data_IF_501617597939
#
_entry.id   IF_501617597939
#
_cell.length_a   1.000
_cell.length_b   1.000
_cell.length_c   1.000
_cell.angle_alpha   90.00
_cell.angle_beta   90.00
_cell.angle_gamma   90.00
#
_symmetry.space_group_name_H-M   'P 1'
#
loop_
_entity.id
_entity.type
_entity.pdbx_description
1 polymer ?
#
# COMPACT_ATOMS: atom_id res chain seq x y z
N UNK A 1 5.16 79.05 94.91
CA UNK A 1 3.74 79.67 94.83
C UNK A 1 3.96 80.93 93.72
N UNK A 2 3.18 80.59 92.65
CA UNK A 2 1.64 79.87 92.20
C UNK A 2 1.19 80.05 90.96
N UNK A 3 0.50 79.61 90.52
CA UNK A 3 -0.72 79.93 89.43
C UNK A 3 -0.05 79.66 87.73
N UNK A 4 -0.54 79.15 87.19
CA UNK A 4 -1.61 79.08 86.15
C UNK A 4 -1.06 79.36 84.72
N UNK A 5 -1.46 78.93 83.61
CA UNK A 5 -2.37 79.00 82.73
C UNK A 5 -1.99 78.06 81.44
N UNK A 6 -2.61 76.98 80.68
CA UNK A 6 -3.31 76.80 79.55
C UNK A 6 -2.70 77.46 78.22
N UNK A 7 -2.29 76.25 77.71
CA UNK A 7 -2.76 75.17 76.71
C UNK A 7 -2.52 75.65 74.98
N UNK A 8 -2.11 74.63 74.57
CA UNK A 8 -2.98 73.94 73.16
C UNK A 8 -1.69 72.88 72.39
N UNK A 9 -2.61 72.22 72.86
CA UNK A 9 -2.98 70.76 72.24
C UNK A 9 -2.20 70.81 70.44
N UNK A 10 -1.40 70.01 69.96
CA UNK A 10 -1.53 69.27 69.05
C UNK A 10 -1.27 67.76 68.68
N UNK A 11 -2.61 67.01 68.38
CA UNK A 11 -2.48 65.52 68.48
C UNK A 11 -1.82 64.91 66.73
N UNK A 12 -1.10 63.81 67.18
CA UNK A 12 -1.00 62.97 66.00
C UNK A 12 -1.67 61.68 66.46
N UNK A 13 -2.10 60.85 66.03
CA UNK A 13 -2.60 59.27 65.89
C UNK A 13 -1.67 58.20 65.90
N UNK A 14 -1.22 57.83 66.85
CA UNK A 14 -0.23 56.51 66.64
C UNK A 14 -1.03 55.67 65.97
N UNK A 15 -0.17 54.81 65.24
CA UNK A 15 -0.64 53.75 64.46
C UNK A 15 -0.67 52.51 65.29
N UNK A 16 -1.99 52.22 65.55
CA UNK A 16 -2.49 50.82 66.27
C UNK A 16 -2.46 49.72 64.86
N UNK A 17 -1.54 49.13 65.38
CA UNK A 17 -1.20 47.37 64.87
C UNK A 17 -2.57 46.37 64.55
N UNK A 18 -2.60 46.32 63.13
CA UNK A 18 -3.85 45.52 62.76
C UNK A 18 -2.92 44.04 62.68
N UNK A 19 -2.79 43.20 63.82
CA UNK A 19 -2.36 42.11 63.76
C UNK A 19 -3.66 41.36 64.21
N UNK A 20 -3.76 39.98 63.14
CA UNK A 20 -4.97 39.27 63.26
C UNK A 20 -5.18 38.40 64.45
N UNK A 21 -6.09 38.50 65.14
CA UNK A 21 -6.50 37.70 66.39
C UNK A 21 -6.30 35.74 65.87
N UNK A 22 -5.62 35.57 66.88
CA UNK A 22 -5.10 33.99 66.81
C UNK A 22 -5.92 32.75 65.71
N UNK A 23 -7.17 33.12 66.47
CA UNK A 23 -8.49 32.45 65.82
C UNK A 23 -8.60 32.53 64.73
N UNK A 24 -8.59 33.68 63.92
CA UNK A 24 -8.75 33.96 62.69
C UNK A 24 -7.34 33.78 61.74
N UNK A 25 -6.38 33.69 62.17
CA UNK A 25 -4.82 33.14 61.82
C UNK A 25 -5.34 31.44 61.74
N UNK A 26 -5.71 30.91 62.24
CA UNK A 26 -5.97 29.25 62.44
C UNK A 26 -6.97 28.96 61.22
N UNK A 27 -8.07 29.54 61.50
CA UNK A 27 -9.37 29.66 60.46
C UNK A 27 -8.37 29.59 59.17
N UNK A 28 -7.76 30.65 58.69
CA UNK A 28 -7.58 31.41 57.58
C UNK A 28 -6.55 30.49 56.78
N UNK A 29 -5.29 29.71 58.09
CA UNK A 29 -4.57 28.57 57.54
C UNK A 29 -5.33 27.29 57.29
N UNK A 30 -6.55 27.31 58.16
CA UNK A 30 -7.00 25.33 57.61
C UNK A 30 -7.55 26.06 56.24
N UNK A 31 -8.31 27.00 56.01
CA UNK A 31 -8.75 27.72 54.29
C UNK A 31 -7.62 27.12 53.23
N UNK A 32 -6.45 27.84 53.57
CA UNK A 32 -5.58 27.73 52.76
C UNK A 32 -5.23 26.29 52.59
N UNK A 33 -4.94 25.39 53.53
CA UNK A 33 -4.52 24.10 53.52
C UNK A 33 -5.37 23.28 52.89
N UNK A 34 -7.01 23.36 53.08
CA UNK A 34 -7.88 23.05 52.50
C UNK A 34 -7.51 23.46 50.94
N UNK A 35 -7.70 24.39 50.85
CA UNK A 35 -7.31 24.51 49.16
C UNK A 35 -6.09 24.58 48.31
N UNK A 36 -5.30 24.09 49.29
CA UNK A 36 -3.63 23.70 48.35
C UNK A 36 -4.16 22.18 47.83
N UNK A 37 -4.66 21.35 48.92
CA UNK A 37 -4.90 19.91 48.68
C UNK A 37 -6.13 19.58 47.91
N UNK A 38 -6.85 20.33 47.90
CA UNK A 38 -8.01 20.78 46.31
C UNK A 38 -7.84 20.74 45.32
N UNK A 39 -6.43 21.60 44.97
CA UNK A 39 -5.40 21.92 43.89
C UNK A 39 -4.95 21.01 43.90
N UNK A 40 -3.83 20.57 44.54
CA UNK A 40 -3.09 19.04 44.71
C UNK A 40 -3.55 18.22 44.59
N UNK A 41 -4.72 17.59 44.57
CA UNK A 41 -5.88 16.44 44.07
C UNK A 41 -5.96 16.42 42.74
N UNK A 42 -6.47 17.88 42.46
CA UNK A 42 -6.82 17.33 41.20
C UNK A 42 -5.97 17.70 40.26
N UNK A 43 -4.74 18.08 40.61
CA UNK A 43 -3.52 18.14 39.38
C UNK A 43 -3.17 16.58 39.08
N UNK A 44 -3.29 15.66 40.81
CA UNK A 44 -2.71 14.47 40.34
C UNK A 44 -3.80 13.59 39.59
N UNK A 45 -5.39 13.78 40.19
CA UNK A 45 -6.10 12.95 39.43
C UNK A 45 -5.97 13.33 37.58
N UNK A 46 -6.04 14.71 37.37
CA UNK A 46 -5.20 14.98 35.88
C UNK A 46 -4.33 14.15 35.70
N UNK A 47 -3.34 14.13 36.04
CA UNK A 47 -1.82 13.89 35.54
C UNK A 47 -1.79 12.34 35.77
N UNK A 48 -2.85 11.51 36.48
CA UNK A 48 -3.21 10.26 36.77
C UNK A 48 -4.24 9.77 35.44
N UNK A 49 -5.07 10.50 35.06
CA UNK A 49 -5.84 10.53 33.36
C UNK A 49 -5.40 10.62 32.32
N UNK A 50 -4.43 11.37 32.33
CA UNK A 50 -3.49 11.51 31.29
C UNK A 50 -2.39 9.96 31.20
N UNK A 51 -1.93 9.75 31.97
CA UNK A 51 -0.96 8.62 31.66
C UNK A 51 -1.97 7.22 31.62
N UNK A 52 -3.16 7.17 31.82
CA UNK A 52 -3.87 6.19 32.00
C UNK A 52 -4.56 5.97 30.34
N UNK A 53 -4.77 7.52 29.62
CA UNK A 53 -5.03 7.86 28.18
C UNK A 53 -4.24 7.12 27.57
N UNK A 54 -2.51 7.55 28.29
CA UNK A 54 -1.73 7.40 26.95
C UNK A 54 -0.98 5.67 27.17
N UNK A 55 -1.53 4.99 28.11
CA UNK A 55 -1.25 3.98 28.42
C UNK A 55 -2.44 2.87 27.43
N UNK A 56 -3.40 3.34 27.43
CA UNK A 56 -4.95 3.01 26.68
C UNK A 56 -5.21 2.75 25.26
N UNK A 57 -4.00 3.93 24.88
CA UNK A 57 -3.97 4.62 23.01
C UNK A 57 -2.78 3.76 22.77
N UNK A 58 -1.58 3.60 23.63
CA UNK A 58 -0.49 2.52 23.50
C UNK A 58 -1.14 1.22 23.31
N UNK A 59 -1.63 0.63 24.02
CA UNK A 59 -1.89 -0.41 24.00
C UNK A 59 -2.82 -0.58 22.79
N UNK A 60 -4.22 0.01 22.79
CA UNK A 60 -4.86 -0.04 21.69
C UNK A 60 -4.09 0.05 20.14
N UNK A 61 -3.33 1.02 20.04
CA UNK A 61 -2.13 1.02 18.45
C UNK A 61 -1.56 -0.46 18.73
N UNK A 62 -1.15 -0.72 19.60
CA UNK A 62 0.03 -2.36 19.92
C UNK A 62 -1.21 -3.25 19.53
N UNK A 63 -2.30 -3.33 19.78
CA UNK A 63 -3.31 -4.51 19.56
C UNK A 63 -3.39 -4.10 18.21
N UNK A 64 -3.97 -3.00 17.48
CA UNK A 64 -3.94 -2.40 16.23
C UNK A 64 -2.70 -2.96 14.86
N UNK A 65 -1.71 -3.00 15.37
CA UNK A 65 -0.21 -3.54 14.65
C UNK A 65 -0.08 -4.79 14.92
N UNK A 66 -0.65 -5.18 16.04
CA UNK A 66 -0.04 -7.05 16.25
C UNK A 66 -1.21 -7.87 15.40
N UNK A 67 -2.46 -7.30 15.40
CA UNK A 67 -3.45 -7.84 14.39
C UNK A 67 -3.28 -7.49 13.15
N UNK A 68 -2.60 -6.79 12.59
CA UNK A 68 -3.20 -5.92 11.29
C UNK A 68 -1.43 -6.87 10.96
N UNK A 69 -0.40 -7.49 11.51
CA UNK A 69 1.21 -8.28 10.53
C UNK A 69 0.45 -9.59 10.36
N UNK A 70 -0.32 -10.41 11.03
CA UNK A 70 -0.26 -12.05 10.94
C UNK A 70 -1.47 -12.05 9.51
N UNK A 71 -1.94 -11.56 9.18
CA UNK A 71 -3.55 -11.50 8.13
C UNK A 71 -2.38 -11.52 6.74
N UNK A 72 -1.49 -10.32 6.93
CA UNK A 72 -0.58 -10.04 5.40
C UNK A 72 0.61 -11.07 5.27
N UNK A 73 0.83 -12.28 6.64
CA UNK A 73 1.86 -12.72 6.03
C UNK A 73 0.89 -14.17 6.03
N UNK A 74 0.07 -14.37 6.21
CA UNK A 74 -0.62 -15.46 5.75
C UNK A 74 -1.10 -15.33 4.57
N UNK A 75 -1.62 -14.50 3.72
CA UNK A 75 -2.04 -13.90 2.50
C UNK A 75 -0.83 -14.04 1.38
N UNK A 76 0.36 -13.39 1.91
CA UNK A 76 1.77 -13.60 1.13
C UNK A 76 1.66 -15.33 0.86
N UNK A 77 1.92 -16.21 2.06
CA UNK A 77 2.21 -17.19 2.17
C UNK A 77 1.16 -18.26 0.86
N UNK A 78 -0.20 -17.86 0.86
CA UNK A 78 -1.11 -18.41 -0.24
C UNK A 78 -0.99 -18.26 -1.28
N UNK A 79 -0.42 -17.01 -1.62
CA UNK A 79 -0.07 -16.17 -3.17
C UNK A 79 1.39 -16.53 -3.27
N UNK A 80 2.30 -16.97 -2.50
CA UNK A 80 3.26 -17.90 -3.05
C UNK A 80 3.18 -19.04 -3.67
N UNK A 81 2.55 -19.83 -2.50
CA UNK A 81 2.09 -21.52 -3.21
C UNK A 81 1.00 -21.33 -4.10
N UNK A 82 0.36 -20.33 -4.48
CA UNK A 82 -0.14 -20.26 -5.47
C UNK A 82 0.30 -20.39 -6.94
N UNK A 83 1.48 -19.06 -7.09
CA UNK A 83 2.26 -18.63 -7.94
C UNK A 83 2.77 -20.23 -8.80
N UNK A 84 3.49 -21.50 -7.49
CA UNK A 84 4.05 -22.20 -7.61
C UNK A 84 3.13 -22.89 -8.53
N UNK A 85 1.94 -23.77 -8.19
CA UNK A 85 0.80 -24.32 -9.37
C UNK A 85 0.51 -23.70 -10.24
N UNK A 86 -0.01 -22.43 -10.44
CA UNK A 86 -0.12 -21.93 -11.45
C UNK A 86 0.53 -21.71 -12.86
N UNK A 87 1.85 -21.66 -12.50
CA UNK A 87 2.63 -21.15 -13.48
C UNK A 87 2.73 -22.85 -14.68
N UNK A 88 2.30 -24.00 -14.39
CA UNK A 88 2.21 -25.07 -15.53
C UNK A 88 0.66 -24.92 -15.77
N UNK A 89 -0.01 -24.13 -16.27
CA UNK A 89 -1.26 -24.18 -16.56
C UNK A 89 -0.86 -22.96 -18.33
N UNK A 90 -0.22 -23.68 -18.82
CA UNK A 90 0.10 -22.28 -20.33
C UNK A 90 -1.45 -22.26 -20.84
N UNK A 91 -1.95 -21.08 -21.46
CA UNK A 91 -3.13 -20.15 -22.85
C UNK A 91 -3.93 -20.24 -22.12
N UNK A 92 -4.37 -20.08 -20.83
CA UNK A 92 -5.91 -19.66 -20.56
C UNK A 92 -5.67 -19.09 -19.24
N UNK A 93 -6.45 -18.01 -18.61
CA UNK A 93 -7.01 -17.60 -17.50
C UNK A 93 -7.11 -18.99 -16.68
N UNK A 94 -6.31 -18.70 -15.36
CA UNK A 94 -6.81 -19.83 -14.20
C UNK A 94 -6.75 -18.81 -12.81
N UNK A 95 -8.11 -19.48 -12.13
CA UNK A 95 -8.32 -19.25 -10.79
C UNK A 95 -7.79 -20.64 -9.36
N UNK A 96 -7.39 -20.49 -8.63
CA UNK A 96 -7.17 -21.02 -7.68
C UNK A 96 -7.78 -21.24 -6.39
N UNK A 97 -8.48 -21.64 -5.65
CA UNK A 97 -9.03 -21.47 -4.31
C UNK A 97 -8.10 -22.78 -2.95
N UNK A 98 -7.36 -21.55 -2.29
CA UNK A 98 -7.11 -22.57 -1.64
C UNK A 98 -7.88 -22.15 0.41
N UNK A 99 -8.24 -23.24 0.47
CA UNK A 99 -8.96 -23.52 1.62
C UNK A 99 -8.04 -23.16 3.26
N UNK A 100 -8.62 -22.69 4.55
CA UNK A 100 -7.46 -22.76 5.41
C UNK A 100 -7.74 -24.31 6.36
N UNK A 101 -8.88 -25.08 6.10
CA UNK A 101 -8.41 -26.47 6.60
C UNK A 101 -7.26 -27.49 6.59
N UNK A 102 -6.59 -27.13 7.61
CA UNK A 102 -5.16 -27.83 7.56
C UNK A 102 -3.73 -26.84 8.11
N UNK A 103 -4.00 -26.17 8.96
CA UNK A 103 -2.93 -25.29 9.52
C UNK A 103 -2.07 -25.77 11.10
N UNK A 104 -3.08 -26.45 11.96
CA UNK A 104 -2.59 -27.01 13.10
C UNK A 104 -1.70 -28.29 12.96
N UNK A 105 0.01 -28.09 13.52
CA UNK A 105 0.80 -29.18 13.03
C UNK A 105 0.90 -29.57 12.25
N UNK A 106 2.15 -29.12 11.93
CA UNK A 106 3.71 -30.08 11.46
C UNK A 106 3.52 -31.05 9.92
N UNK A 107 2.97 -30.66 9.00
CA UNK A 107 3.33 -31.66 8.04
C UNK A 107 2.59 -30.63 6.51
N UNK A 108 3.70 -30.54 5.86
CA UNK A 108 2.87 -29.66 4.23
C UNK A 108 1.91 -30.22 3.52
N UNK A 109 0.45 -30.33 4.06
CA UNK A 109 -0.58 -30.91 3.30
C UNK A 109 -1.26 -29.60 3.34
N UNK A 110 -0.93 -28.64 2.48
CA UNK A 110 -2.99 -27.76 2.12
C UNK A 110 -3.36 -28.41 0.53
N UNK A 111 -4.66 -29.51 1.49
CA UNK A 111 -5.34 -29.88 0.59
C UNK A 111 -5.94 -28.73 -0.56
N UNK A 112 -5.28 -29.96 -1.64
CA UNK A 112 -6.02 -29.04 -3.15
C UNK A 112 -7.69 -29.71 -2.88
N UNK A 113 -8.48 -29.64 -3.73
CA UNK A 113 -8.65 -29.02 -5.57
C UNK A 113 -9.87 -28.28 -5.75
N UNK A 114 -9.32 -26.74 -6.49
CA UNK A 114 -9.98 -26.94 -7.78
C UNK A 114 -9.37 -25.81 -8.51
N UNK A 115 -8.72 -26.04 -9.12
CA UNK A 115 -8.16 -25.20 -10.59
C UNK A 115 -9.27 -24.99 -11.50
N UNK A 116 -10.22 -23.60 -10.95
CA UNK A 116 -11.12 -23.39 -12.28
C UNK A 116 -10.45 -22.89 -13.82
N UNK A 117 -10.56 -23.40 -14.63
CA UNK A 117 -9.98 -23.18 -15.80
C UNK A 117 -11.49 -21.95 -16.90
N UNK A 118 -10.52 -20.86 -16.44
CA UNK A 118 -11.69 -19.64 -16.44
C UNK A 118 -11.58 -19.55 -18.86
N UNK A 119 -12.47 -20.27 -19.12
CA UNK A 119 -12.60 -20.47 -20.39
C UNK A 119 -14.01 -19.01 -20.51
N UNK A 120 -13.24 -18.10 -21.33
CA UNK A 120 -14.28 -16.51 -21.54
C UNK A 120 -15.01 -15.88 -20.34
N UNK A 121 -14.09 -15.25 -19.94
CA UNK A 121 -14.45 -13.35 -19.42
C UNK A 121 -15.77 -13.69 -18.73
N UNK A 122 -15.59 -12.27 -17.42
CA UNK A 122 -17.15 -11.68 -16.35
C UNK A 122 -16.78 -12.59 -14.86
N UNK A 123 -16.06 -13.00 -14.27
CA UNK A 123 -15.98 -13.21 -12.86
C UNK A 123 -17.25 -12.64 -11.73
N UNK A 124 -18.30 -13.46 -11.73
CA UNK A 124 -19.33 -13.09 -10.32
C UNK A 124 -18.46 -14.08 -9.87
N UNK A 125 -18.51 -13.37 -8.38
CA UNK A 125 -17.82 -13.88 -7.13
C UNK A 125 -19.11 -13.70 -6.40
N UNK A 126 -19.81 -15.41 -6.70
CA UNK A 126 -20.99 -15.73 -5.87
C UNK A 126 -21.12 -17.13 -5.38
N UNK A 127 -20.54 -17.63 -4.39
CA UNK A 127 -21.23 -18.44 -3.60
C UNK A 127 -21.04 -20.17 -3.55
N UNK A 128 -20.04 -20.55 -3.15
CA UNK A 128 -20.01 -21.82 -2.25
C UNK A 128 -20.21 -21.82 -0.53
N UNK A 129 -21.12 -22.20 -0.34
CA UNK A 129 -21.25 -22.35 1.47
C UNK A 129 -19.93 -22.80 2.12
N UNK A 130 -19.42 -22.03 3.45
CA UNK A 130 -18.94 -22.57 4.25
C UNK A 130 -18.71 -21.04 5.06
N UNK A 131 -19.50 -20.59 6.07
CA UNK A 131 -19.17 -19.11 6.44
C UNK A 131 -17.69 -18.77 7.18
N UNK A 132 -17.40 -20.43 7.63
CA UNK A 132 -15.87 -20.09 8.81
C UNK A 132 -14.76 -20.77 8.13
N UNK A 133 -14.05 -20.89 7.21
CA UNK A 133 -12.56 -20.66 6.47
C UNK A 133 -12.61 -19.16 5.77
N UNK A 134 -10.99 -18.31 5.73
CA UNK A 134 -10.97 -17.71 5.29
C UNK A 134 -10.48 -18.57 3.55
N UNK A 135 -10.88 -18.37 2.78
CA UNK A 135 -10.29 -18.88 1.70
C UNK A 135 -9.70 -17.83 0.35
N UNK A 136 -8.68 -17.99 0.31
CA UNK A 136 -7.80 -17.28 -0.73
C UNK A 136 -8.14 -17.78 -2.54
N UNK A 137 -8.17 -16.41 -3.14
CA UNK A 137 -8.80 -16.98 -4.64
C UNK A 137 -7.17 -16.31 -4.97
N UNK A 138 -6.75 -17.22 -6.15
CA UNK A 138 -5.77 -16.26 -7.11
C UNK A 138 -6.01 -16.50 -8.33
N UNK A 139 -5.99 -15.17 -9.12
CA UNK A 139 -6.73 -15.11 -10.35
C UNK A 139 -4.82 -15.29 -11.18
N UNK A 140 -4.50 -15.55 -11.76
CA UNK A 140 -3.58 -15.64 -12.93
C UNK A 140 -4.28 -15.65 -14.62
N UNK A 141 -3.42 -14.35 -14.91
CA UNK A 141 -3.72 -13.70 -16.23
C UNK A 141 -2.10 -14.20 -17.22
N UNK A 142 -2.29 -15.07 -17.83
CA UNK A 142 -1.28 -15.60 -18.91
C UNK A 142 -0.83 -14.55 -19.67
N UNK A 143 0.46 -14.72 -20.32
CA UNK A 143 1.28 -13.62 -21.53
C UNK A 143 -0.04 -13.66 -22.54
N UNK A 144 0.25 -12.31 -23.34
CA UNK A 144 -0.85 -11.92 -24.22
C UNK A 144 -2.29 -11.83 -23.85
N UNK A 145 -2.80 -11.99 -22.49
CA UNK A 145 -4.08 -11.54 -22.04
C UNK A 145 -3.95 -11.11 -20.90
N UNK A 146 -5.55 -10.32 -20.66
CA UNK A 146 -5.58 -9.84 -19.43
C UNK A 146 -6.90 -9.36 -19.29
N UNK A 147 -7.51 -9.59 -17.90
CA UNK A 147 -9.09 -10.02 -17.37
C UNK A 147 -8.94 -8.83 -16.45
N UNK A 148 -10.29 -8.26 -16.02
CA UNK A 148 -10.69 -7.52 -15.12
C UNK A 148 -11.84 -8.75 -14.24
N UNK A 149 -11.44 -7.86 -12.99
CA UNK A 149 -11.86 -8.63 -11.46
C UNK A 149 -12.67 -8.03 -10.90
N UNK A 150 -13.67 -7.95 -10.46
CA UNK A 150 -14.86 -7.39 -9.60
C UNK A 150 -14.72 -8.38 -8.09
N UNK A 151 -14.28 -7.38 -7.52
CA UNK A 151 -14.79 -7.78 -6.05
C UNK A 151 -15.91 -7.37 -5.09
N UNK A 152 -15.72 -8.00 -4.37
CA UNK A 152 -17.60 -8.03 -3.74
C UNK A 152 -17.52 -6.66 -3.14
N UNK A 153 -16.49 -5.89 -2.84
CA UNK A 153 -17.05 -4.57 -2.35
C UNK A 153 -17.25 -3.35 -3.92
N UNK A 154 -17.30 -3.80 -4.36
CA UNK A 154 -17.51 -3.52 -6.09
C UNK A 154 -16.40 -2.69 -6.21
N UNK A 155 -14.84 -2.54 -6.24
CA UNK A 155 -14.13 -2.54 -6.87
C UNK A 155 -13.76 -3.31 -7.97
N UNK A 156 -13.06 -2.63 -8.58
CA UNK A 156 -12.96 -3.33 -10.38
C UNK A 156 -10.92 -3.01 -9.95
N UNK A 157 -10.63 -4.04 -10.78
CA UNK A 157 -9.30 -4.39 -11.33
C UNK A 157 -9.09 -4.95 -12.18
N UNK A 158 -8.29 -4.05 -13.15
CA UNK A 158 -7.86 -4.76 -14.59
C UNK A 158 -6.18 -5.56 -15.11
N UNK A 159 -6.25 -7.05 -14.68
CA UNK A 159 -4.91 -7.94 -14.28
C UNK A 159 -4.24 -7.37 -15.65
N UNK A 160 -3.00 -7.11 -16.10
CA UNK A 160 -2.05 -7.21 -17.32
C UNK A 160 -1.54 -8.70 -17.29
N UNK A 161 -0.94 -9.00 -18.42
CA UNK A 161 -0.70 -10.21 -18.84
C UNK A 161 0.57 -10.56 -17.91
N UNK A 162 0.35 -11.94 -17.38
CA UNK A 162 2.02 -12.38 -17.07
C UNK A 162 0.95 -11.92 -15.31
N UNK A 163 0.46 -11.39 -14.73
CA UNK A 163 -0.19 -11.31 -13.29
C UNK A 163 -1.11 -12.03 -12.62
N UNK A 164 -0.26 -12.30 -11.42
CA UNK A 164 -1.11 -12.61 -10.02
C UNK A 164 -1.51 -11.77 -9.33
N UNK A 165 -3.32 -12.23 -9.10
CA UNK A 165 -4.28 -11.63 -7.42
C UNK A 165 -4.26 -12.10 -6.92
N UNK A 166 -3.90 -11.93 -5.73
CA UNK A 166 -4.23 -13.20 -4.76
C UNK A 166 -5.57 -12.26 -3.42
N UNK A 167 -6.41 -13.01 -3.10
CA UNK A 167 -7.89 -11.14 -2.49
C UNK A 167 -8.37 -12.57 -1.52
N UNK A 168 -9.17 -12.71 -0.26
CA UNK A 168 -9.95 -13.33 0.46
C UNK A 168 -11.40 -13.91 -0.47
N UNK A 169 -11.74 -14.95 -0.11
CA UNK A 169 -13.17 -14.92 -1.26
C UNK A 169 -14.71 -13.38 -0.30
N UNK A 170 -14.03 -13.64 0.87
CA UNK A 170 -15.08 -12.43 1.40
C UNK A 170 -14.08 -11.37 2.73
N UNK A 171 -13.98 -10.24 1.95
CA UNK A 171 -13.60 -9.15 3.66
C UNK A 171 -13.95 -9.26 4.89
N UNK A 172 -13.32 -9.67 5.54
CA UNK A 172 -14.02 -9.92 7.12
C UNK A 172 -12.94 -8.67 7.55
N UNK A 173 -13.83 -8.15 8.93
CA UNK A 173 -12.86 -7.41 10.27
C UNK A 173 -12.48 -6.11 9.77
N UNK A 174 -13.40 -5.57 8.49
CA UNK A 174 -13.34 -4.57 8.10
C UNK A 174 -11.86 -3.89 7.33
N UNK A 175 -11.01 -5.42 6.81
CA UNK A 175 -9.67 -5.13 5.94
C UNK A 175 -10.43 -5.50 4.66
N UNK A 176 -9.86 -4.82 3.25
CA UNK A 176 -10.02 -5.11 2.30
C UNK A 176 -8.51 -5.22 2.02
N UNK A 177 -7.89 -6.61 1.63
CA UNK A 177 -6.50 -6.27 1.81
C UNK A 177 -6.46 -7.90 0.71
N UNK A 178 -5.36 -6.78 -0.61
CA UNK A 178 -5.23 -7.91 -1.64
C UNK A 178 -3.84 -8.38 -2.29
N UNK A 179 -2.92 -9.00 -2.62
CA UNK A 179 -1.25 -9.10 -2.91
C UNK A 179 -1.56 -9.56 -4.10
N UNK A 180 -0.47 -8.46 -4.86
CA UNK A 180 -0.69 -8.64 -6.51
C UNK A 180 0.83 -8.93 -6.78
N UNK A 181 1.46 -9.77 -7.27
CA UNK A 181 2.46 -10.07 -8.17
C UNK A 181 2.41 -9.93 -9.59
N UNK A 182 2.91 -8.66 -10.09
CA UNK A 182 2.40 -8.40 -11.20
C UNK A 182 1.95 -6.78 -11.95
N UNK A 183 1.61 -6.63 -12.78
CA UNK A 183 0.75 -5.27 -13.39
C UNK A 183 -1.15 -5.44 -13.11
N UNK A 184 -1.20 -4.33 -12.51
CA UNK A 184 -2.93 -4.30 -12.68
C UNK A 184 -3.03 -2.53 -12.15
N UNK A 185 -4.15 -2.35 -12.83
CA UNK A 185 -5.22 -1.44 -12.42
C UNK A 185 -6.23 -1.18 -11.96
N UNK A 186 -6.24 -0.14 -11.08
CA UNK A 186 -7.22 -0.41 -9.90
C UNK A 186 -8.18 0.84 -9.80
N UNK A 187 -9.60 0.45 -9.69
CA UNK A 187 -10.77 1.67 -9.50
C UNK A 187 -11.33 0.77 -8.10
N UNK A 188 -10.83 1.55 -7.07
CA UNK A 188 -11.33 0.95 -5.33
C UNK A 188 -12.50 1.66 -5.21
N UNK A 189 -13.30 0.77 -4.93
CA UNK A 189 -14.83 1.84 -4.25
C UNK A 189 -14.22 2.48 -2.97
N UNK A 190 -15.04 3.47 -2.94
CA UNK A 190 -14.81 4.62 -2.06
C UNK A 190 -15.01 4.09 -0.57
N UNK A 191 -14.67 3.55 0.90
CA UNK A 191 -15.23 2.87 1.74
C UNK A 191 -14.76 3.71 3.07
N UNK A 192 -14.33 3.94 4.41
CA UNK A 192 -14.31 3.80 5.41
C UNK A 192 -13.16 2.85 5.68
N UNK A 193 -13.11 1.77 5.62
CA UNK A 193 -12.50 0.78 5.76
C UNK A 193 -11.20 0.71 4.67
N UNK A 194 -9.74 0.70 4.95
CA UNK A 194 -9.03 1.40 4.09
C UNK A 194 -8.71 -0.52 3.02
N UNK A 195 -8.21 -0.05 1.94
CA UNK A 195 -8.15 -1.50 1.13
C UNK A 195 -6.22 -1.47 0.83
N UNK A 196 -5.46 -1.91 0.78
CA UNK A 196 -4.52 -2.25 0.58
C UNK A 196 -4.43 -3.39 -0.40
N UNK A 197 -2.82 -2.81 -1.00
CA UNK A 197 -2.70 -3.79 -2.27
C UNK A 197 -1.13 -4.33 -1.51
N UNK A 198 -0.90 -5.55 -1.01
CA UNK A 198 0.16 -6.17 -0.48
C UNK A 198 0.75 -5.88 -1.55
N UNK A 199 2.57 -5.98 -1.77
CA UNK A 199 3.16 -6.68 -3.18
C UNK A 199 4.65 -7.17 -2.05
N UNK A 200 5.45 -7.38 -2.99
CA UNK A 200 7.01 -8.04 -2.35
C UNK A 200 7.78 -6.70 -1.83
N UNK A 201 7.65 -5.67 -2.15
CA UNK A 201 7.76 -4.42 -2.10
C UNK A 201 7.67 -3.66 -0.64
N UNK A 202 6.85 -4.09 -0.41
CA UNK A 202 5.47 -2.68 0.63
C UNK A 202 4.26 -3.14 0.18
N UNK A 203 3.37 -2.41 0.73
CA UNK A 203 2.00 -1.99 1.19
C UNK A 203 1.07 -0.27 0.20
N UNK A 204 0.55 -0.42 -0.35
CA UNK A 204 -0.42 0.73 -0.84
C UNK A 204 -1.29 0.69 -0.11
N UNK A 205 -1.82 1.90 0.30
CA UNK A 205 -3.10 2.02 1.31
C UNK A 205 -4.23 2.75 0.39
N UNK A 206 -5.23 2.53 0.15
CA UNK A 206 -6.13 3.90 -0.49
C UNK A 206 -7.86 3.59 0.16
N UNK A 207 -8.50 4.29 0.08
CA UNK A 207 -9.71 4.58 0.81
C UNK A 207 -11.17 5.18 -0.23
N UNK A 208 -10.30 5.03 -1.80
CA UNK A 208 -11.45 5.20 -2.94
C UNK A 208 -10.50 6.06 -4.08
N UNK A 209 -10.00 5.22 -4.58
CA UNK A 209 -8.82 5.52 -5.95
C UNK A 209 -8.33 4.75 -6.70
N UNK A 210 -8.11 5.66 -8.13
CA UNK A 210 -7.75 5.35 -9.18
C UNK A 210 -6.42 5.24 -9.82
N UNK A 211 -5.20 3.97 -9.84
CA UNK A 211 -4.36 3.63 -9.71
C UNK A 211 -3.71 2.55 -10.39
N UNK A 212 -2.61 2.98 -10.93
CA UNK A 212 -1.45 1.38 -11.82
C UNK A 212 -0.55 1.18 -10.66
N UNK A 213 -0.42 0.13 -10.77
CA UNK A 213 0.63 -0.57 -9.82
C UNK A 213 1.58 -1.88 -10.76
N UNK A 214 2.92 -1.57 -11.11
CA UNK A 214 3.50 -3.08 -11.33
C UNK A 214 4.62 -3.42 -10.95
N UNK A 215 4.69 -4.36 -10.41
CA UNK A 215 5.64 -4.91 -9.40
C UNK A 215 5.76 -6.41 -9.46
N UNK A 216 6.15 -6.57 -10.99
CA UNK A 216 6.49 -8.15 -11.37
C UNK A 216 7.79 -8.42 -10.82
N UNK A 217 8.28 -9.69 -10.17
CA UNK A 217 8.64 -9.69 -9.40
C UNK A 217 10.22 -10.08 -10.26
N UNK A 218 10.04 -10.36 -11.30
CA UNK A 218 11.48 -10.31 -12.34
C UNK A 218 11.94 -9.29 -12.61
N UNK A 219 11.35 -8.01 -12.57
CA UNK A 219 11.59 -6.42 -12.60
C UNK A 219 12.33 -5.91 -11.68
N UNK A 220 13.37 -5.10 -12.04
CA UNK A 220 13.91 -4.43 -11.35
C UNK A 220 13.41 -3.38 -10.37
N UNK A 221 12.73 -2.99 -11.14
CA UNK A 221 12.06 -1.75 -10.28
C UNK A 221 10.35 -2.31 -10.17
N UNK A 222 9.46 -1.61 -9.01
CA UNK A 222 8.23 -1.46 -8.62
C UNK A 222 7.63 0.17 -9.10
N UNK A 223 6.60 0.24 -9.73
CA UNK A 223 6.14 1.45 -10.46
C UNK A 223 4.44 1.43 -9.26
N UNK A 224 4.33 2.21 -8.91
CA UNK A 224 2.89 2.86 -8.73
C UNK A 224 2.17 4.14 -9.31
N UNK A 225 1.90 4.55 -10.18
CA UNK A 225 1.21 5.45 -10.45
C UNK A 225 -0.51 6.05 -9.93
N UNK A 226 -0.56 7.31 -9.96
CA UNK A 226 -2.41 7.52 -9.00
C UNK A 226 -2.40 8.66 -9.96
N UNK A 227 -4.18 8.52 -10.57
CA UNK A 227 -5.16 8.83 -11.13
C UNK A 227 -5.47 9.74 -10.53
N UNK A 228 -6.44 8.92 -9.61
CA UNK A 228 -7.57 9.78 -8.80
C UNK A 228 -7.30 9.47 -7.41
N UNK A 229 -7.44 10.57 -6.70
CA UNK A 229 -7.53 10.27 -5.40
C UNK A 229 -6.40 10.36 -4.60
N UNK A 230 -5.69 9.20 -3.47
CA UNK A 230 -4.91 9.33 -2.63
C UNK A 230 -4.18 8.26 -2.80
N UNK A 231 -3.12 7.63 -2.21
CA UNK A 231 -2.10 6.66 -2.02
C UNK A 231 -1.30 7.18 -0.90
N UNK A 232 -1.39 6.04 -0.01
CA UNK A 232 -0.25 5.84 1.02
C UNK A 232 0.85 4.83 0.66
N UNK A 233 1.59 4.84 0.57
CA UNK A 233 2.82 3.51 0.28
C UNK A 233 3.75 3.41 1.64
N UNK A 234 4.06 2.24 1.79
CA UNK A 234 4.80 1.92 2.81
C UNK A 234 5.89 1.03 2.63
N UNK A 235 7.08 1.31 2.30
CA UNK A 235 8.09 -0.08 1.79
C UNK A 235 7.98 -0.93 2.96
N UNK A 236 8.56 -2.08 2.59
CA UNK A 236 9.06 -3.09 3.26
C UNK A 236 10.37 -2.83 4.56
N UNK A 237 10.76 -1.65 4.50
CA UNK A 237 11.85 -0.82 5.60
C UNK A 237 11.05 0.51 6.50
N UNK A 238 9.93 0.00 6.16
CA UNK A 238 8.79 1.19 7.03
C UNK A 238 9.02 3.19 6.61
N UNK A 239 9.53 2.98 5.37
CA UNK A 239 9.50 4.32 4.85
C UNK A 239 8.02 4.85 4.26
N UNK A 240 7.59 5.59 4.48
CA UNK A 240 5.93 6.50 4.04
C UNK A 240 6.07 7.54 2.82
N UNK A 241 5.22 7.18 2.17
CA UNK A 241 5.31 8.01 1.31
C UNK A 241 3.80 8.24 0.61
N UNK A 242 3.45 9.25 0.02
CA UNK A 242 2.01 9.96 -0.39
C UNK A 242 2.05 10.23 -1.42
N UNK A 243 1.49 9.99 -2.32
CA UNK A 243 1.34 10.43 -3.87
C UNK A 243 -0.47 11.59 -3.82
N UNK A 244 0.01 12.66 -4.94
CA UNK A 244 -0.61 13.14 -5.25
C UNK A 244 -1.51 12.16 -6.91
N UNK A 245 -2.53 13.10 -7.33
CA UNK A 245 -2.80 12.81 -8.55
C UNK A 245 -1.86 13.08 -9.64
N UNK A 246 -1.08 12.47 -10.28
CA UNK A 246 -0.50 13.18 -11.34
C UNK A 246 0.78 11.99 -11.20
N UNK A 247 0.87 11.95 -10.05
CA UNK A 247 3.03 11.54 -9.63
C UNK A 247 2.64 9.37 -9.77
N UNK A 248 3.92 9.25 -10.07
CA UNK A 248 4.15 7.55 -9.95
C UNK A 248 5.64 7.38 -9.07
N UNK A 249 5.10 6.68 -7.93
CA UNK A 249 6.86 5.97 -7.20
C UNK A 249 7.00 5.08 -7.86
N UNK A 250 8.58 5.26 -8.38
CA UNK A 250 9.28 4.38 -8.44
C UNK A 250 10.45 3.89 -7.74
N UNK A 251 10.53 2.09 -6.66
CA UNK A 251 11.17 1.97 -6.27
C UNK A 251 11.92 0.54 -6.63
N UNK A 252 13.19 1.31 -6.77
CA UNK A 252 14.37 0.30 -7.56
C UNK A 252 15.38 -0.52 -6.61
N UNK A 253 14.65 -2.07 -6.59
CA UNK A 253 15.05 -2.59 -6.14
C UNK A 253 16.67 -3.05 -5.62
N UNK A 254 17.39 -3.03 -6.52
CA UNK A 254 18.65 -3.00 -6.61
C UNK A 254 19.47 -2.34 -5.73
N UNK A 255 18.97 -0.78 -5.52
CA UNK A 255 19.78 0.30 -4.73
C UNK A 255 18.65 0.88 -3.54
N UNK A 256 17.59 -0.17 -3.56
CA UNK A 256 16.52 0.21 -2.00
C UNK A 256 16.00 1.58 -2.24
N UNK A 257 15.98 2.51 -2.92
CA UNK A 257 15.91 3.96 -3.82
C UNK A 257 14.53 4.08 -4.14
N UNK A 258 13.89 4.92 -3.60
CA UNK A 258 12.25 4.99 -3.87
C UNK A 258 12.87 6.87 -4.54
N UNK A 259 11.96 7.22 -5.49
CA UNK A 259 11.62 8.32 -6.40
C UNK A 259 10.20 8.25 -6.52
N UNK A 260 9.93 9.86 -6.69
CA UNK A 260 8.36 10.13 -7.00
C UNK A 260 8.58 11.28 -8.12
N UNK A 261 8.54 11.03 -8.91
CA UNK A 261 8.16 12.01 -10.09
C UNK A 261 6.62 12.28 -10.74
N UNK A 262 6.68 13.17 -11.08
CA UNK A 262 5.81 13.96 -11.46
C UNK A 262 4.86 13.80 -12.93
N UNK A 263 4.00 14.06 -13.45
CA UNK A 263 3.20 13.75 -14.74
C UNK A 263 3.31 12.63 -15.69
N UNK A 264 2.67 11.65 -14.59
CA UNK A 264 2.79 10.42 -14.97
C UNK A 264 1.66 9.65 -15.41
N UNK A 265 0.20 10.56 -15.47
CA UNK A 265 -0.78 10.07 -15.12
C UNK A 265 -0.83 9.31 -16.53
N UNK A 266 -0.38 9.85 -17.81
CA UNK A 266 -1.05 9.53 -19.53
C UNK A 266 -0.29 7.78 -19.33
N UNK A 267 1.01 7.43 -18.30
CA UNK A 267 1.30 6.12 -18.53
C UNK A 267 0.68 5.44 -18.60
N UNK A 268 0.28 4.95 -16.87
CA UNK A 268 -0.70 3.97 -16.25
C UNK A 268 -1.74 3.75 -17.23
N UNK A 269 -2.57 3.89 -17.97
CA UNK A 269 -3.81 3.58 -18.44
C UNK A 269 -3.40 3.61 -20.38
N UNK A 270 -2.52 3.47 -20.78
CA UNK A 270 -2.11 3.69 -22.38
C UNK A 270 -1.95 1.98 -22.70
N UNK A 271 -1.82 0.66 -21.63
CA UNK A 271 -1.75 -0.31 -22.23
C UNK A 271 -3.52 -0.64 -22.42
N UNK A 272 -4.31 -0.31 -21.45
CA UNK A 272 -5.88 0.05 -21.86
C UNK A 272 -6.12 0.23 -23.78
N UNK A 273 -5.01 1.24 -24.25
CA UNK A 273 -5.70 1.79 -25.79
C UNK A 273 -4.28 1.21 -26.71
N UNK A 274 -3.63 0.02 -25.87
CA UNK A 274 -2.62 -0.89 -27.25
C UNK A 274 -1.52 0.17 -27.01
N UNK A 275 -0.95 1.08 -26.44
CA UNK A 275 0.59 1.94 -26.55
C UNK A 275 0.83 1.57 -24.97
N UNK A 276 2.04 1.93 -25.22
CA UNK A 276 3.32 1.65 -24.10
C UNK A 276 4.23 3.37 -23.88
N UNK A 277 3.79 3.68 -22.54
CA UNK A 277 4.78 5.16 -22.45
C UNK A 277 5.89 4.63 -21.93
N UNK A 278 6.52 5.24 -22.87
CA UNK A 278 8.07 5.22 -22.49
C UNK A 278 8.67 6.43 -21.78
N UNK A 279 9.15 6.16 -20.38
CA UNK A 279 9.81 7.41 -19.54
C UNK A 279 11.40 6.59 -19.50
N UNK A 280 12.68 7.11 -20.41
CA UNK A 280 13.97 6.26 -20.08
C UNK A 280 13.81 5.29 -19.83
N UNK A 281 13.21 4.30 -20.56
CA UNK A 281 13.34 2.80 -20.10
C UNK A 281 14.19 1.87 -20.78
N UNK A 282 14.74 1.26 -20.23
CA UNK A 282 16.04 0.59 -20.48
C UNK A 282 15.66 -0.75 -22.18
N UNK A 283 16.23 -1.21 -22.61
CA UNK A 283 15.82 -1.89 -23.89
C UNK A 283 15.87 -2.95 -23.28
N UNK A 284 16.13 -4.02 -21.87
CA UNK A 284 15.75 -5.15 -21.68
C UNK A 284 14.32 -4.91 -20.45
N UNK A 285 13.83 -4.19 -20.34
CA UNK A 285 12.45 -4.02 -19.53
C UNK A 285 11.85 -3.71 -20.82
N UNK A 286 12.15 -2.89 -22.09
CA UNK A 286 11.40 -2.57 -23.01
C UNK A 286 10.90 -4.44 -23.58
N UNK A 287 11.68 -4.79 -24.16
CA UNK A 287 11.79 -6.23 -24.83
C UNK A 287 10.92 -7.47 -23.50
N UNK A 288 11.06 -7.24 -22.44
CA UNK A 288 10.06 -8.20 -21.24
C UNK A 288 8.70 -7.60 -21.25
N UNK A 289 8.38 -6.31 -21.29
CA UNK A 289 7.36 -5.54 -21.66
C UNK A 289 6.33 -6.40 -22.56
N UNK A 290 7.25 -6.36 -24.00
CA UNK A 290 6.30 -7.15 -25.14
C UNK A 290 6.20 -8.39 -25.61
N UNK A 291 7.38 -9.18 -24.68
CA UNK A 291 7.18 -10.74 -24.18
C UNK A 291 5.73 -10.90 -23.33
N UNK A 292 5.72 -9.74 -22.31
CA UNK A 292 4.21 -9.75 -22.24
C UNK A 292 2.79 -9.94 -22.53
N UNK A 293 3.31 -9.02 -23.54
CA UNK A 293 2.06 -8.21 -24.17
C UNK A 293 1.91 -9.52 -25.56
N UNK A 294 2.86 -9.61 -26.03
CA UNK A 294 2.44 -10.52 -27.23
C UNK A 294 2.63 -11.86 -27.17
N UNK A 295 3.08 -12.34 -25.84
CA UNK A 295 3.39 -14.03 -25.75
C UNK A 295 4.22 -14.56 -26.63
N UNK A 296 5.55 -13.92 -26.32
CA UNK A 296 6.54 -14.42 -27.34
C UNK A 296 7.94 -14.49 -26.35
N UNK A 297 9.03 -14.71 -26.59
CA UNK A 297 10.25 -14.79 -25.96
C UNK A 297 11.10 -14.40 -27.00
N UNK A 298 12.22 -13.41 -26.75
CA UNK A 298 12.72 -12.37 -27.20
C UNK A 298 14.11 -12.66 -27.09
N UNK A 299 15.41 -13.42 -28.07
CA UNK A 299 16.24 -13.96 -27.92
C UNK A 299 17.01 -12.32 -28.12
N UNK A 300 17.98 -11.67 -27.49
CA UNK A 300 18.32 -10.38 -28.07
C UNK A 300 20.64 -10.92 -27.48
N UNK A 301 20.89 -10.64 -29.08
CA UNK A 301 22.60 -10.52 -28.68
C UNK A 301 22.57 -9.76 -26.98
N UNK A 302 23.80 -9.58 -26.73
CA UNK A 302 24.43 -8.91 -25.48
C UNK A 302 24.68 -7.71 -25.72
N UNK A 303 24.91 -7.51 -27.06
CA UNK A 303 25.16 -5.92 -27.41
C UNK A 303 24.07 -5.21 -27.25
N UNK A 304 22.78 -5.38 -27.39
CA UNK A 304 21.88 -5.15 -27.22
C UNK A 304 21.17 -4.70 -25.70
N UNK A 305 21.50 -5.86 -25.11
CA UNK A 305 21.23 -5.88 -23.44
C UNK A 305 21.75 -5.09 -23.03
N UNK A 306 22.99 -4.48 -23.40
CA UNK A 306 24.04 -3.97 -22.59
C UNK A 306 24.09 -2.35 -23.29
N UNK A 307 22.63 -2.01 -24.26
CA UNK A 307 22.64 -0.28 -24.61
C UNK A 307 21.59 0.63 -23.36
N UNK A 308 22.25 1.18 -23.14
CA UNK A 308 22.16 2.15 -21.87
C UNK A 308 21.28 3.19 -22.53
N UNK A 309 20.85 3.38 -23.39
CA UNK A 309 20.35 4.38 -24.41
C UNK A 309 18.71 3.96 -23.40
N UNK A 310 18.04 4.71 -23.35
CA UNK A 310 16.61 4.71 -22.40
C UNK A 310 15.59 5.39 -23.46
N UNK A 311 14.51 4.52 -23.62
CA UNK A 311 13.48 4.75 -24.90
C UNK A 311 12.67 5.70 -24.29
N UNK A 312 12.53 6.99 -24.61
CA UNK A 312 11.46 7.81 -24.45
C UNK A 312 10.13 8.01 -25.45
N UNK A 313 9.07 8.24 -25.05
CA UNK A 313 8.09 8.28 -26.19
C UNK A 313 6.77 7.54 -25.90
N UNK A 314 6.05 7.25 -26.98
CA UNK A 314 4.55 6.37 -26.97
C UNK A 314 5.40 5.35 -28.28
N UNK A 315 4.92 4.00 -28.05
CA UNK A 315 4.74 2.88 -28.49
C UNK A 315 3.43 2.56 -28.97
N UNK A 316 3.81 2.58 -30.24
CA UNK A 316 1.72 1.88 -30.49
C UNK A 316 2.57 0.21 -30.48
N UNK A 317 1.79 -0.84 -30.05
CA UNK A 317 1.83 -1.68 -30.04
C UNK A 317 0.72 -2.57 -31.06
N UNK A 318 0.03 -1.63 -32.07
CA UNK A 318 -0.76 -2.16 -32.71
C UNK A 318 -0.03 -2.94 -34.11
N UNK A 319 -0.47 -4.31 -34.66
CA UNK A 319 -0.42 -5.19 -35.47
C UNK A 319 0.25 -6.49 -34.90
N UNK A 320 1.56 -6.84 -35.19
CA UNK A 320 2.35 -7.68 -35.05
C UNK A 320 3.22 -7.44 -34.11
N UNK A 321 3.75 -8.19 -33.63
CA UNK A 321 5.70 -7.91 -32.75
C UNK A 321 6.17 -7.87 -33.61
N UNK A 322 6.71 -8.26 -34.92
CA UNK A 322 7.30 -7.96 -35.84
C UNK A 322 7.35 -6.47 -36.67
N UNK A 323 5.76 -6.05 -36.71
CA UNK A 323 5.66 -4.65 -36.79
C UNK A 323 6.04 -3.69 -35.40
N UNK A 324 5.85 -3.76 -34.26
CA UNK A 324 6.39 -3.01 -33.43
C UNK A 324 8.07 -3.15 -33.12
N UNK A 325 8.75 -4.68 -33.11
CA UNK A 325 10.01 -4.42 -33.24
C UNK A 325 10.73 -3.62 -34.54
N UNK A 326 10.18 -4.03 -35.38
CA UNK A 326 10.97 -2.89 -36.77
C UNK A 326 10.85 -1.02 -36.63
N UNK A 327 9.72 -1.03 -35.77
CA UNK A 327 9.61 0.56 -35.58
C UNK A 327 10.42 1.08 -34.26
N UNK A 328 11.57 0.28 -33.65
CA UNK A 328 12.55 0.50 -33.02
C UNK A 328 13.49 0.95 -33.92
N UNK A 329 14.15 2.11 -33.70
CA UNK A 329 14.87 2.09 -34.62
C UNK A 329 16.75 1.67 -34.36
N UNK A 330 16.69 1.00 -33.45
CA UNK A 330 18.09 0.61 -32.79
C UNK A 330 18.13 -0.79 -33.25
N UNK A 331 16.95 -1.19 -34.06
CA UNK A 331 16.72 -2.63 -34.63
C UNK A 331 16.62 -2.26 -35.89
N UNK A 332 16.82 -1.39 -36.17
CA UNK A 332 17.29 -1.15 -38.12
C UNK A 332 18.04 -2.34 -38.73
N UNK A 333 19.50 -2.06 -37.79
CA UNK A 333 20.47 -3.19 -37.82
C UNK A 333 20.41 -4.68 -37.76
N UNK A 334 19.14 -5.01 -37.37
CA UNK A 334 18.92 -6.77 -37.06
C UNK A 334 18.03 -6.67 -38.02
N UNK A 335 18.28 -8.51 -38.14
CA UNK A 335 17.16 -9.29 -38.81
C UNK A 335 16.29 -9.75 -37.59
N UNK A 336 15.10 -9.88 -38.02
CA UNK A 336 13.95 -10.13 -37.39
C UNK A 336 13.42 -11.69 -37.81
N UNK A 337 14.08 -12.86 -36.61
CA UNK A 337 13.32 -14.06 -37.43
C UNK A 337 12.19 -14.16 -36.06
N UNK A 338 11.24 -14.86 -36.44
CA UNK A 338 10.10 -15.08 -35.61
C UNK A 338 9.93 -16.97 -36.12
N UNK A 339 9.87 -17.83 -34.91
CA UNK A 339 9.47 -19.09 -35.10
C UNK A 339 8.27 -19.49 -33.50
N UNK A 340 7.36 -19.64 -34.52
CA UNK A 340 5.96 -19.77 -32.91
C UNK A 340 6.59 -18.22 -32.43
N UNK A 341 6.46 -18.97 -31.12
CA UNK A 341 6.83 -17.79 -29.99
C UNK A 341 8.22 -17.38 -29.59
N UNK A 342 8.91 -18.03 -30.47
CA UNK A 342 10.29 -17.66 -30.28
C UNK A 342 10.64 -16.86 -31.46
N UNK A 343 11.19 -15.10 -30.91
CA UNK A 343 11.64 -14.05 -31.31
C UNK A 343 13.32 -14.01 -31.48
N UNK A 344 14.03 -13.97 -32.73
CA UNK A 344 15.15 -13.86 -32.81
C UNK A 344 16.32 -12.61 -33.65
N UNK A 345 16.70 -11.90 -32.96
CA UNK A 345 17.57 -10.83 -33.03
C UNK A 345 18.66 -11.03 -33.33
N UNK A 346 19.12 -11.04 -34.90
CA UNK A 346 20.05 -11.24 -35.40
C UNK A 346 20.52 -10.05 -36.69
N UNK A 347 22.29 -9.67 -35.50
CA UNK A 347 22.97 -8.44 -36.48
C UNK A 347 22.86 -9.08 -38.02
N UNK A 348 22.63 -8.09 -39.00
CA UNK A 348 22.86 -8.39 -40.46
C UNK A 348 24.04 -8.26 -40.27
#
# INVERSE_FOLDING_TARGET
MDKSKQERSLTGPEDEDKSFNTDTKNFLWEKIEHSIDRKKKKYTIGTLGAIVAVFVTGLVFWIYMSINQDLSLEMKRAAQLSVNLLKHGEGSIQMLTLSKTGLEEGETDLAKEQAIILKDSIFYAQQMANKEAVDYKTVYVPYGMRQEVILEDGSKIWLNAGSFLTFPATFKGGKRDVFLNGEAYFEIATNLHPFRVLTNDGTIQVLGTSFNVSCYEEDQEMLATLITGRIAFESDNHQLFQLKPGQQLALNRKESKIHVNEGAVDGGMLWTKRQLALDKMPMPMLFKKLERIFNVHIHCPETLQQVKVAYSGRLSLQGSIENVLKSIYELESYQIKINEKEVYLIKK
#
